data_IF_350097400102
#
_entry.id   IF_350097400102
#
_cell.length_a   1.000
_cell.length_b   1.000
_cell.length_c   1.000
_cell.angle_alpha   90.00
_cell.angle_beta   90.00
_cell.angle_gamma   90.00
#
_symmetry.space_group_name_H-M   'P 1'
#
loop_
_entity.id
_entity.type
_entity.pdbx_description
1 polymer ?
#
# COMPACT_ATOMS: atom_id res chain seq x y z
N UNK A 1 35.54 21.02 -6.95
CA UNK A 1 35.02 21.03 -5.80
C UNK A 1 35.78 20.23 -4.84
N UNK A 2 36.29 20.22 -3.69
CA UNK A 2 36.96 19.34 -2.71
C UNK A 2 36.54 17.97 -2.28
N UNK A 3 37.18 16.57 -2.11
CA UNK A 3 36.82 15.59 -1.79
C UNK A 3 35.96 15.88 -0.48
N UNK A 4 35.90 16.53 0.26
CA UNK A 4 34.69 16.99 0.95
C UNK A 4 33.50 17.58 1.07
N UNK A 5 33.72 18.20 0.13
CA UNK A 5 32.66 19.09 -0.67
C UNK A 5 31.94 17.52 -1.53
N UNK A 6 31.81 16.88 -1.82
CA UNK A 6 31.56 15.72 -2.14
C UNK A 6 31.36 14.59 -1.78
N UNK A 7 31.83 14.45 -0.53
CA UNK A 7 31.29 13.32 0.69
C UNK A 7 30.32 14.14 1.31
N UNK A 8 30.22 15.30 1.56
CA UNK A 8 28.85 16.09 2.34
C UNK A 8 27.54 15.54 1.50
N UNK A 9 28.24 16.19 -0.04
CA UNK A 9 26.59 16.21 -1.02
C UNK A 9 26.20 14.58 -1.35
N UNK A 10 26.85 13.77 -1.24
CA UNK A 10 27.10 12.35 -1.31
C UNK A 10 26.04 11.96 0.18
N UNK A 11 26.46 11.96 1.48
CA UNK A 11 25.72 11.60 2.59
C UNK A 11 24.24 12.55 1.97
N UNK A 12 24.53 13.57 2.10
CA UNK A 12 22.83 14.47 2.29
C UNK A 12 22.24 13.97 1.20
N UNK A 13 22.42 13.54 0.00
CA UNK A 13 21.72 12.70 -0.66
C UNK A 13 21.26 11.57 -0.81
N UNK A 14 21.91 10.65 -0.12
CA UNK A 14 21.42 9.23 0.47
C UNK A 14 20.75 9.39 1.56
N UNK A 15 20.83 10.47 2.30
CA UNK A 15 19.74 10.37 3.48
C UNK A 15 18.81 10.87 3.30
N UNK A 16 18.14 12.05 2.31
CA UNK A 16 17.18 12.28 1.59
C UNK A 16 16.16 11.03 0.79
N UNK A 17 17.47 10.30 0.10
CA UNK A 17 16.73 8.94 -0.47
C UNK A 17 16.12 8.06 0.25
N UNK A 18 16.71 7.55 1.48
CA UNK A 18 16.65 6.80 2.31
C UNK A 18 15.03 7.12 3.50
N UNK A 19 15.40 8.60 3.38
CA UNK A 19 13.81 9.28 4.07
C UNK A 19 12.88 9.32 3.75
N UNK A 20 13.02 9.48 2.17
CA UNK A 20 12.10 10.08 0.90
C UNK A 20 11.28 8.31 0.59
N UNK A 21 12.37 7.67 0.48
CA UNK A 21 12.27 6.07 0.35
C UNK A 21 11.81 4.75 1.20
N UNK A 22 12.40 5.18 1.52
CA UNK A 22 12.84 4.25 3.10
C UNK A 22 12.42 4.53 4.19
N UNK A 23 12.62 5.31 4.35
CA UNK A 23 11.41 6.10 5.99
C UNK A 23 9.87 5.36 5.60
N UNK A 24 9.07 4.59 5.01
CA UNK A 24 8.40 4.60 4.78
C UNK A 24 8.08 2.70 4.68
N UNK A 25 7.12 1.90 5.10
CA UNK A 25 7.05 0.32 4.99
C UNK A 25 6.91 0.01 3.26
N UNK A 26 7.14 -0.97 3.07
CA UNK A 26 6.83 -0.97 1.38
C UNK A 26 5.79 -1.56 0.96
N UNK A 27 5.02 -0.49 0.38
CA UNK A 27 3.79 -0.97 -0.19
C UNK A 27 3.72 -1.80 -1.21
N UNK A 28 2.98 -2.86 -0.91
CA UNK A 28 2.90 -4.03 -1.87
C UNK A 28 1.92 -3.78 -2.86
N UNK A 29 2.07 -3.18 -4.18
CA UNK A 29 1.29 -3.12 -5.11
C UNK A 29 0.20 -4.09 -5.80
N UNK A 30 -1.07 -3.51 -5.99
CA UNK A 30 -2.17 -4.83 -6.27
C UNK A 30 -1.65 -5.68 -7.38
N UNK A 31 -0.82 -5.69 -8.36
CA UNK A 31 -0.02 -6.74 -8.91
C UNK A 31 0.73 -7.83 -8.31
N UNK A 32 1.29 -7.65 -7.09
CA UNK A 32 2.14 -8.03 -6.11
C UNK A 32 1.28 -8.88 -5.25
N UNK A 33 0.20 -8.63 -4.94
CA UNK A 33 -1.03 -9.47 -3.88
C UNK A 33 -1.35 -10.54 -4.99
N UNK A 34 -1.80 -9.95 -6.61
CA UNK A 34 -2.55 -10.66 -7.33
C UNK A 34 -3.76 -10.04 -7.61
N UNK A 35 -4.20 -8.46 -7.33
CA UNK A 35 -5.36 -8.31 -7.04
C UNK A 35 -6.71 -8.35 -8.27
N UNK A 36 -7.68 -8.82 -8.45
CA UNK A 36 -8.59 -8.76 -9.15
C UNK A 36 -8.49 -7.20 -9.62
N UNK A 37 -8.69 -7.07 -11.10
CA UNK A 37 -9.00 -5.29 -11.83
C UNK A 37 -10.24 -4.31 -10.52
N UNK A 38 -10.41 -3.03 -11.14
CA UNK A 38 -11.10 -2.66 -10.37
C UNK A 38 -12.75 -2.50 -11.50
N UNK A 39 -13.67 -2.77 -10.91
CA UNK A 39 -15.17 -2.64 -11.90
C UNK A 39 -15.30 -1.44 -12.25
N UNK A 40 -15.92 -0.99 -13.18
CA UNK A 40 -15.78 0.19 -13.25
C UNK A 40 -14.57 1.04 -13.55
N UNK A 41 -14.97 2.57 -13.53
CA UNK A 41 -14.21 3.99 -13.12
C UNK A 41 -13.71 4.15 -11.97
N UNK A 42 -12.78 3.80 -11.59
CA UNK A 42 -11.96 4.58 -10.23
C UNK A 42 -12.22 6.24 -9.52
N UNK A 43 -12.51 7.10 -9.05
CA UNK A 43 -13.15 8.49 -8.60
C UNK A 43 -11.53 8.31 -7.99
N UNK A 44 -10.93 9.73 -8.49
CA UNK A 44 -9.58 10.03 -7.84
C UNK A 44 -9.87 10.91 -6.38
N UNK A 45 -9.04 10.75 -5.50
CA UNK A 45 -9.52 11.69 -4.42
C UNK A 45 -9.15 12.88 -4.35
N UNK A 46 -9.32 13.95 -3.84
CA UNK A 46 -8.82 15.57 -3.70
C UNK A 46 -8.22 15.28 -3.08
N UNK A 47 -6.84 15.68 -2.87
CA UNK A 47 -5.91 15.95 -2.24
C UNK A 47 -5.16 17.52 -2.08
N UNK A 48 -5.25 17.86 -0.46
CA UNK A 48 -4.65 16.80 0.73
C UNK A 48 -6.00 15.89 1.90
N UNK A 49 -5.62 14.94 1.73
CA UNK A 49 -6.68 14.40 2.92
C UNK A 49 -6.45 14.77 4.07
N UNK A 50 -7.81 14.98 4.39
CA UNK A 50 -8.40 15.47 5.64
C UNK A 50 -8.47 14.68 7.31
N UNK A 51 -8.48 13.66 6.73
CA UNK A 51 -8.99 12.30 7.65
C UNK A 51 -8.51 11.23 6.93
N UNK A 52 -8.15 10.42 8.84
CA UNK A 52 -7.57 8.50 8.14
C UNK A 52 -8.57 8.38 8.83
N UNK A 53 -9.14 6.88 8.58
CA UNK A 53 -9.60 6.42 9.27
C UNK A 53 -8.97 4.52 8.93
N UNK A 54 -8.84 4.35 10.54
CA UNK A 54 -8.41 3.12 10.92
C UNK A 54 -9.73 1.91 11.35
N UNK A 55 -9.28 0.73 10.81
CA UNK A 55 -10.20 0.03 10.41
C UNK A 55 -9.41 -1.36 10.67
N UNK A 56 -10.00 -2.46 11.29
CA UNK A 56 -9.84 -3.91 11.83
C UNK A 56 -10.30 -4.57 10.33
N UNK A 57 -9.44 -5.69 9.95
CA UNK A 57 -10.88 -6.26 8.99
C UNK A 57 -11.51 -7.13 9.84
N UNK A 58 -12.55 -7.97 8.90
CA UNK A 58 -13.35 -9.71 8.72
C UNK A 58 -12.54 -10.57 9.78
N UNK A 59 -13.16 -10.75 10.55
CA UNK A 59 -13.22 -11.75 11.50
C UNK A 59 -14.09 -12.90 11.08
N UNK A 60 -13.58 -13.94 10.71
CA UNK A 60 -13.17 -15.22 11.37
C UNK A 60 -11.71 -15.91 11.29
N UNK A 61 -10.62 -14.77 10.42
CA UNK A 61 -9.36 -15.46 10.36
C UNK A 61 -8.63 -15.28 11.59
N UNK A 62 -7.33 -15.89 11.75
CA UNK A 62 -6.18 -15.24 12.40
C UNK A 62 -5.22 -14.38 11.64
N UNK A 63 -4.71 -13.36 12.14
CA UNK A 63 -3.85 -12.42 11.82
C UNK A 63 -2.90 -13.50 10.35
N UNK A 64 -2.46 -12.73 9.51
CA UNK A 64 -1.71 -13.52 8.93
C UNK A 64 -0.78 -12.74 8.62
N UNK A 65 0.63 -13.86 8.64
CA UNK A 65 2.24 -13.40 9.25
C UNK A 65 3.42 -13.79 7.70
N UNK A 66 2.56 -14.53 6.69
CA UNK A 66 3.52 -14.56 5.74
C UNK A 66 2.53 -14.04 4.67
N UNK A 67 3.70 -13.58 3.52
CA UNK A 67 3.33 -12.99 2.44
C UNK A 67 2.36 -13.73 1.55
N UNK A 68 2.49 -15.20 1.49
CA UNK A 68 1.32 -15.74 0.89
C UNK A 68 0.16 -16.25 1.55
N UNK A 69 0.18 -15.96 2.75
CA UNK A 69 -1.12 -15.86 3.64
C UNK A 69 -1.90 -14.53 3.52
N UNK A 70 -0.81 -13.53 3.46
CA UNK A 70 -1.57 -12.67 3.83
C UNK A 70 -1.90 -11.73 2.06
N UNK A 71 -1.66 -12.81 1.80
CA UNK A 71 -1.84 -12.16 -0.14
C UNK A 71 -3.15 -12.91 -0.61
N UNK A 72 -3.33 -14.37 0.41
CA UNK A 72 -4.51 -15.00 0.12
C UNK A 72 -5.29 -14.09 0.85
N UNK A 73 -5.48 -13.75 1.86
CA UNK A 73 -6.45 -13.00 2.46
C UNK A 73 -7.32 -11.97 2.08
N UNK A 74 -6.16 -11.05 1.35
CA UNK A 74 -6.56 -9.86 0.68
C UNK A 74 -7.42 -10.28 -1.11
N UNK A 75 -6.87 -11.38 -1.62
CA UNK A 75 -7.78 -11.59 -2.80
C UNK A 75 -9.52 -11.86 -2.40
N UNK A 76 -9.24 -13.06 -0.68
CA UNK A 76 -10.32 -13.52 -0.22
C UNK A 76 -11.37 -12.05 0.05
N UNK A 77 -10.95 -11.36 0.50
CA UNK A 77 -11.97 -9.85 1.25
C UNK A 77 -12.23 -9.15 -0.10
N UNK A 78 -11.63 -9.04 -1.43
CA UNK A 78 -11.67 -8.35 -2.29
C UNK A 78 -12.95 -9.11 -3.21
N UNK A 79 -12.17 -10.42 -3.60
CA UNK A 79 -13.87 -11.55 -4.10
C UNK A 79 -14.91 -10.76 -3.21
N UNK A 80 -15.48 -10.83 -1.89
CA UNK A 80 -16.13 -10.74 -0.93
C UNK A 80 -17.11 -9.50 -1.55
N UNK A 81 -15.67 -8.41 -1.21
CA UNK A 81 -16.56 -7.21 -1.67
C UNK A 81 -16.75 -6.98 -2.83
N UNK A 82 -16.07 -7.71 -4.15
CA UNK A 82 -16.44 -7.68 -5.65
C UNK A 82 -17.93 -8.41 -5.99
N UNK A 83 -18.15 -9.70 -5.39
CA UNK A 83 -19.02 -10.56 -5.89
C UNK A 83 -19.88 -10.74 -4.79
N UNK A 84 -20.00 -10.36 -3.83
CA UNK A 84 -21.17 -10.35 -2.85
C UNK A 84 -21.51 -8.93 -2.27
N UNK A 85 -20.74 -8.18 -2.35
CA UNK A 85 -21.44 -6.69 -1.68
C UNK A 85 -21.12 -5.62 -3.07
N UNK A 86 -21.38 -6.82 -4.30
CA UNK A 86 -21.51 -5.54 -5.24
C UNK A 86 -20.45 -4.42 -5.39
N UNK A 87 -19.46 -4.25 -4.67
CA UNK A 87 -18.67 -2.73 -4.87
C UNK A 87 -17.46 -3.31 -6.39
N UNK A 88 -17.29 -1.91 -6.24
CA UNK A 88 -16.12 -1.82 -7.71
C UNK A 88 -14.90 -2.83 -7.14
N UNK A 89 -14.73 -2.60 -6.03
CA UNK A 89 -13.28 -3.16 -5.65
C UNK A 89 -13.23 -3.16 -4.18
N UNK A 90 -11.84 -4.02 -3.70
CA UNK A 90 -11.89 -3.88 -2.18
C UNK A 90 -11.92 -2.57 -1.13
N UNK A 91 -12.72 -2.67 0.13
CA UNK A 91 -13.28 -1.16 0.64
C UNK A 91 -12.13 -0.57 1.50
N UNK A 92 -10.75 -0.72 1.21
CA UNK A 92 -9.86 -0.28 2.16
C UNK A 92 -8.75 0.20 1.37
N UNK A 93 -7.94 0.99 1.52
CA UNK A 93 -7.04 2.07 0.80
C UNK A 93 -5.38 1.71 1.38
#
# INVERSE_FOLDING_TARGET
MSQEELARVATFATKEFTETFLGCPAILPRCRWGAAPYRGNPRPLRLPLGFLYVHHTYVPAPPCTTFQSCAANMRSMQRFHQNERHWDDIGYR
#
